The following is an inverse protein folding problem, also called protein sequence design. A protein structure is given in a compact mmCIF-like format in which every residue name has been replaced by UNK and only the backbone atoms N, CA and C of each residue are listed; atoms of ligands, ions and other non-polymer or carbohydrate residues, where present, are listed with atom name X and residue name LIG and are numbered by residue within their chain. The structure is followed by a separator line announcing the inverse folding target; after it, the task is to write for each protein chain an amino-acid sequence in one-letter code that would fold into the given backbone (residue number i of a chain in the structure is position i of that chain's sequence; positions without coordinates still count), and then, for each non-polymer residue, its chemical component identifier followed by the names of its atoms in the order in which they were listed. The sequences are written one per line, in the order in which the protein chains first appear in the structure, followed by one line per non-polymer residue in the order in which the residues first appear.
data_IF_716445778866
#
_entry.id   IF_716445778866
#
_cell.length_a   1.000
_cell.length_b   1.000
_cell.length_c   1.000
_cell.angle_alpha   90.00
_cell.angle_beta   90.00
_cell.angle_gamma   90.00
#
_symmetry.space_group_name_H-M   'P 1'
#
loop_
_entity.id
_entity.type
_entity.pdbx_description
1 polymer ?
#
# COMPACT_ATOMS: atom_id res chain seq x y z
N UNK A 1 -7.37 16.70 9.73
CA UNK A 1 -6.90 17.73 10.73
C UNK A 1 -8.15 18.71 11.01
N UNK A 2 -9.26 18.83 12.27
CA UNK A 2 -10.14 19.43 12.35
C UNK A 2 -10.33 20.62 12.52
N UNK A 3 -8.96 20.61 13.73
CA UNK A 3 -8.98 21.76 14.62
C UNK A 3 -8.75 23.33 13.61
N UNK A 4 -7.66 23.43 12.77
CA UNK A 4 -6.98 23.80 11.44
C UNK A 4 -8.39 24.38 11.06
N UNK A 5 -8.90 23.69 10.33
CA UNK A 5 -10.44 24.08 9.72
C UNK A 5 -10.98 25.07 10.46
N UNK A 6 -11.61 25.13 11.88
CA UNK A 6 -12.11 24.98 13.07
C UNK A 6 -11.85 27.09 13.27
N UNK A 7 -10.23 26.38 13.60
CA UNK A 7 -10.01 27.84 13.93
C UNK A 7 -9.69 28.63 12.60
N UNK A 8 -9.66 28.73 11.71
CA UNK A 8 -10.08 29.60 10.28
C UNK A 8 -11.28 30.26 9.93
N UNK A 9 -12.25 28.90 10.54
CA UNK A 9 -13.75 29.75 10.58
C UNK A 9 -14.25 31.02 11.34
N UNK A 10 -13.54 30.43 12.70
CA UNK A 10 -13.56 31.30 13.66
C UNK A 10 -12.83 33.00 13.78
N UNK A 11 -11.68 32.57 13.17
CA UNK A 11 -10.32 34.42 13.07
C UNK A 11 -10.31 34.21 12.11
N UNK A 12 -11.19 34.67 10.57
CA UNK A 12 -10.83 34.51 9.47
C UNK A 12 -9.99 36.12 9.10
N UNK A 13 -9.21 36.62 9.98
CA UNK A 13 -8.76 37.96 10.01
C UNK A 13 -7.52 38.41 10.72
N UNK A 14 -7.69 36.95 11.46
CA UNK A 14 -5.95 37.47 12.10
C UNK A 14 -5.07 36.85 11.52
N UNK A 15 -3.98 37.63 11.10
CA UNK A 15 -2.58 36.72 10.57
C UNK A 15 -2.04 35.89 11.30
N UNK A 16 -1.74 35.87 12.39
CA UNK A 16 -1.04 34.14 12.67
C UNK A 16 -1.75 33.32 12.42
N UNK A 17 -3.36 33.65 12.15
CA UNK A 17 -4.23 32.13 12.25
C UNK A 17 -4.06 31.49 10.55
N UNK A 18 -3.67 32.57 9.85
CA UNK A 18 -3.16 32.32 8.47
C UNK A 18 -1.63 31.50 8.32
N UNK A 19 -0.79 31.97 8.70
CA UNK A 19 0.57 31.69 8.67
C UNK A 19 0.53 30.31 10.14
N UNK A 20 -0.67 29.84 10.89
CA UNK A 20 -0.53 28.76 11.43
C UNK A 20 -1.21 28.02 10.37
N UNK A 21 -2.13 28.12 9.67
CA UNK A 21 -2.72 26.92 8.96
C UNK A 21 -1.65 26.73 7.50
N UNK A 22 -1.14 27.85 6.81
CA UNK A 22 -0.05 27.60 6.00
C UNK A 22 1.24 26.61 6.24
N UNK A 23 1.41 26.73 7.43
CA UNK A 23 2.59 25.93 8.43
C UNK A 23 1.81 24.52 8.87
N UNK A 24 0.65 24.09 9.02
CA UNK A 24 -0.07 23.01 8.93
C UNK A 24 -0.49 22.22 7.71
N UNK A 25 -0.76 23.11 6.68
CA UNK A 25 -0.39 22.52 5.10
C UNK A 25 0.69 21.84 5.01
N UNK A 26 2.05 22.84 4.99
CA UNK A 26 3.10 22.92 4.91
C UNK A 26 3.31 21.28 5.64
N UNK A 27 3.18 20.82 6.76
CA UNK A 27 3.54 19.72 7.67
C UNK A 27 2.48 18.64 7.05
N UNK A 28 1.61 18.86 6.78
CA UNK A 28 0.72 17.89 6.25
C UNK A 28 1.42 17.19 5.05
N UNK A 29 1.67 18.13 4.08
CA UNK A 29 2.62 17.25 3.15
C UNK A 29 3.57 16.73 3.07
N UNK A 30 4.54 17.30 4.15
CA UNK A 30 5.74 16.48 4.52
C UNK A 30 5.59 15.03 5.27
N UNK A 31 4.54 15.35 6.44
CA UNK A 31 4.14 14.05 6.94
C UNK A 31 3.05 13.17 5.78
N UNK A 32 2.58 13.13 4.76
CA UNK A 32 2.39 12.09 3.98
C UNK A 32 3.26 11.72 2.99
N UNK A 33 4.41 12.38 2.49
CA UNK A 33 5.56 11.88 1.53
C UNK A 33 6.01 11.00 3.16
N UNK A 34 6.31 11.29 3.87
CA UNK A 34 7.03 10.42 5.31
C UNK A 34 6.45 9.02 5.24
N UNK A 35 5.12 9.45 5.37
CA UNK A 35 4.15 8.13 5.48
C UNK A 35 4.21 7.29 3.97
N UNK A 36 4.80 7.76 2.98
CA UNK A 36 4.35 6.84 1.70
C UNK A 36 6.21 6.40 1.69
N UNK A 37 6.78 7.08 2.23
CA UNK A 37 8.47 6.63 2.02
C UNK A 37 8.32 5.55 2.93
N UNK A 38 7.81 5.61 4.36
CA UNK A 38 7.92 4.52 4.87
C UNK A 38 7.01 3.43 4.43
N UNK A 39 5.86 3.37 3.80
CA UNK A 39 5.16 2.43 3.22
C UNK A 39 6.04 1.49 2.28
N UNK A 40 7.00 2.24 1.34
CA UNK A 40 7.53 1.85 0.26
C UNK A 40 8.85 1.25 1.12
N UNK A 41 9.62 1.16 2.26
CA UNK A 41 10.36 0.29 2.69
C UNK A 41 10.05 -0.86 3.04
N UNK A 42 8.46 -0.97 3.50
CA UNK A 42 8.18 -2.12 3.76
C UNK A 42 7.35 -3.28 2.51
N UNK A 43 7.68 -3.02 1.35
CA UNK A 43 7.56 -3.37 0.37
C UNK A 43 8.38 -4.87 0.20
N UNK A 44 7.69 -5.92 -0.25
CA UNK A 44 8.33 -7.13 -0.27
C UNK A 44 7.96 -8.11 -1.99
N UNK A 45 8.92 -8.64 -2.68
CA UNK A 45 8.29 -9.42 -3.71
C UNK A 45 7.53 -10.33 -3.59
N UNK A 46 6.24 -10.30 -4.36
CA UNK A 46 5.35 -10.98 -4.42
C UNK A 46 5.14 -12.61 -4.39
N UNK A 47 6.44 -13.32 -4.85
CA UNK A 47 7.21 -14.39 -5.22
C UNK A 47 6.66 -15.48 -4.09
N UNK A 48 6.68 -14.91 -3.11
CA UNK A 48 5.90 -15.90 -1.66
C UNK A 48 4.75 -16.35 -1.90
N UNK A 49 3.34 -15.49 -2.76
CA UNK A 49 2.37 -15.92 -2.79
C UNK A 49 2.53 -17.01 -4.24
N UNK A 50 3.25 -16.66 -5.53
CA UNK A 50 3.85 -17.28 -6.29
C UNK A 50 3.97 -18.62 -6.78
N UNK A 51 4.73 -18.95 -5.10
CA UNK A 51 5.67 -20.60 -4.49
C UNK A 51 4.37 -21.52 -4.54
N UNK A 52 3.37 -21.08 -3.97
CA UNK A 52 2.12 -21.66 -3.71
C UNK A 52 1.45 -22.70 -5.52
N UNK A 53 1.13 -21.56 -6.12
CA UNK A 53 0.30 -21.98 -7.66
C UNK A 53 1.12 -22.79 -8.68
N UNK A 54 2.33 -23.21 -8.68
CA UNK A 54 2.09 -24.81 -9.29
C UNK A 54 2.22 -26.10 -9.08
N UNK A 55 2.25 -25.98 -7.71
CA UNK A 55 1.64 -27.59 -6.65
C UNK A 55 -0.14 -27.32 -7.28
N UNK A 56 -0.06 -26.15 -6.88
CA UNK A 56 -2.50 -26.24 -7.16
C UNK A 56 -2.51 -26.04 -8.27
N UNK A 57 -1.70 -25.74 -9.49
CA UNK A 57 -1.68 -25.53 -10.96
C UNK A 57 -1.42 -27.16 -11.22
N UNK A 58 -0.54 -27.65 -10.87
CA UNK A 58 -0.49 -29.24 -11.07
C UNK A 58 -1.50 -30.51 -10.36
N UNK A 59 -1.52 -30.38 -9.19
CA UNK A 59 -2.71 -30.94 -8.81
C UNK A 59 -4.15 -30.98 -9.35
N UNK A 60 -4.32 -29.71 -10.09
CA UNK A 60 -6.11 -29.76 -10.40
C UNK A 60 -5.78 -30.56 -11.82
N UNK A 61 -4.40 -30.26 -12.48
CA UNK A 61 -4.02 -30.17 -14.22
C UNK A 61 -4.58 -32.09 -13.73
N UNK A 62 -3.71 -32.84 -13.04
CA UNK A 62 -3.72 -34.11 -12.86
C UNK A 62 -5.25 -34.43 -12.32
N UNK A 63 -6.18 -33.92 -11.44
CA UNK A 63 -7.20 -34.49 -11.19
C UNK A 63 -8.28 -34.55 -12.23
N UNK A 64 -8.05 -33.80 -13.28
CA UNK A 64 -8.96 -32.90 -14.74
C UNK A 64 -8.28 -34.07 -15.69
N UNK A 65 -7.25 -34.72 -15.52
CA UNK A 65 -6.05 -35.43 -16.85
C UNK A 65 -5.83 -34.36 -17.32
N UNK A 66 -5.51 -32.98 -17.77
CA UNK A 66 -5.03 -31.98 -18.91
C UNK A 66 -4.13 -32.27 -18.56
N UNK A 67 -3.41 -31.46 -19.66
CA UNK A 67 -1.94 -30.97 -19.70
C UNK A 67 -2.21 -29.21 -19.90
N UNK A 68 -1.61 -29.23 -18.85
CA UNK A 68 -1.41 -27.81 -18.92
C UNK A 68 0.19 -27.09 -18.26
N UNK A 69 0.14 -26.09 -19.12
CA UNK A 69 1.76 -25.74 -18.90
C UNK A 69 1.48 -23.57 -18.48
N UNK A 70 2.59 -23.85 -17.28
CA UNK A 70 2.10 -22.64 -16.22
C UNK A 70 3.23 -22.19 -16.58
N UNK A 71 2.87 -20.41 -16.36
CA UNK A 71 3.93 -19.60 -17.13
C UNK A 71 3.55 -18.57 -16.34
N UNK A 72 4.63 -17.71 -15.34
CA UNK A 72 4.69 -16.95 -14.36
C UNK A 72 5.34 -16.35 -14.49
N UNK A 73 4.91 -14.71 -14.60
CA UNK A 73 5.92 -13.59 -14.98
C UNK A 73 5.87 -12.66 -13.60
N UNK A 74 5.92 -11.52 -13.42
CA UNK A 74 6.07 -10.85 -12.55
C UNK A 74 6.60 -10.80 -11.05
N UNK A 75 7.15 -11.80 -10.64
CA UNK A 75 7.09 -12.55 -9.34
C UNK A 75 8.38 -11.59 -8.40
N UNK A 76 9.22 -10.47 -9.07
CA UNK A 76 9.45 -9.50 -8.43
C UNK A 76 9.00 -8.29 -8.26
N UNK A 77 7.84 -8.12 -8.71
CA UNK A 77 7.17 -7.23 -8.51
C UNK A 77 6.84 -6.96 -6.35
N UNK A 78 7.52 -5.84 -6.34
CA UNK A 78 7.08 -5.52 -4.59
C UNK A 78 5.72 -5.61 -4.57
N UNK A 79 5.13 -5.97 -3.36
CA UNK A 79 3.82 -5.64 -2.52
C UNK A 79 4.12 -5.01 -1.27
N UNK A 80 2.97 -4.23 -0.52
CA UNK A 80 3.32 -4.22 0.81
C UNK A 80 2.94 -5.26 1.58
N UNK A 81 3.77 -6.00 2.74
CA UNK A 81 3.59 -7.08 3.39
C UNK A 81 2.49 -7.64 3.97
N UNK A 82 1.55 -6.24 4.74
CA UNK A 82 0.31 -6.60 5.04
C UNK A 82 -0.74 -7.60 3.91
N UNK A 83 -0.35 -6.63 2.95
CA UNK A 83 -1.09 -7.53 1.62
C UNK A 83 -0.54 -8.93 1.11
N UNK A 84 0.93 -9.13 0.89
CA UNK A 84 1.17 -10.09 0.80
C UNK A 84 0.55 -11.33 1.78
N UNK A 85 0.71 -10.91 2.88
CA UNK A 85 0.44 -11.97 3.80
C UNK A 85 -0.93 -12.23 3.86
N UNK A 86 -2.08 -11.41 3.52
CA UNK A 86 -3.46 -11.69 3.68
C UNK A 86 -3.60 -12.33 2.46
N UNK A 87 -2.85 -12.57 1.00
CA UNK A 87 -3.15 -12.99 0.33
C UNK A 87 -2.86 -14.32 0.35
N UNK A 88 -1.37 -14.86 1.06
CA UNK A 88 -0.50 -15.85 1.11
C UNK A 88 -1.03 -17.06 2.21
N UNK A 89 -2.08 -16.66 2.40
CA UNK A 89 -3.39 -17.58 3.90
C UNK A 89 -4.06 -18.21 2.92
N UNK A 90 -4.05 -19.43 2.57
CA UNK A 90 -5.45 -19.86 1.98
C UNK A 90 -6.17 -20.28 3.45
#
# INVERSE_FOLDING_TARGET
IKIGTQLEQQHESDPQVRVLSETLAQLNLVTTDLQLAVMKTRMLPIKKVFAKLPRMVRDLSQKLNKQVRLEMHGEETELDKSVADEIGDP
#
